data_IF_436839269981
#
_entry.id   IF_436839269981
#
_cell.length_a   1.000
_cell.length_b   1.000
_cell.length_c   1.000
_cell.angle_alpha   90.00
_cell.angle_beta   90.00
_cell.angle_gamma   90.00
#
_symmetry.space_group_name_H-M   'P 1'
#
loop_
_entity.id
_entity.type
_entity.pdbx_description
1 polymer ?
#
# COMPACT_ATOMS: atom_id res chain seq x y z
N UNK A 1 -37.01 -4.00 -27.36
CA UNK A 1 -37.34 -4.14 -25.82
C UNK A 1 -36.14 -4.23 -25.42
N UNK A 2 -35.59 -3.39 -25.17
CA UNK A 2 -34.06 -2.90 -24.05
C UNK A 2 -33.87 -3.19 -23.05
N UNK A 3 -33.19 -4.50 -22.40
CA UNK A 3 -33.08 -4.77 -21.05
C UNK A 3 -31.87 -5.20 -21.07
N UNK A 4 -30.76 -4.37 -20.65
CA UNK A 4 -29.43 -4.36 -20.42
C UNK A 4 -29.06 -5.47 -19.53
N UNK A 5 -28.16 -6.27 -20.10
CA UNK A 5 -27.28 -7.08 -19.26
C UNK A 5 -26.14 -6.57 -19.29
N UNK A 6 -25.99 -5.53 -18.84
CA UNK A 6 -24.35 -5.68 -18.50
C UNK A 6 -24.49 -5.26 -16.56
N UNK A 7 -24.83 -6.31 -16.51
CA UNK A 7 -24.13 -7.07 -15.22
C UNK A 7 -22.49 -6.97 -15.39
N UNK A 8 -21.43 -5.84 -15.13
CA UNK A 8 -19.85 -5.96 -14.83
C UNK A 8 -20.21 -7.14 -13.85
N UNK A 9 -19.68 -8.79 -14.00
CA UNK A 9 -19.08 -9.24 -12.82
C UNK A 9 -17.72 -8.72 -12.65
N UNK A 10 -17.36 -7.78 -11.96
CA UNK A 10 -15.80 -7.12 -11.53
C UNK A 10 -15.80 -8.24 -10.71
N UNK A 11 -14.74 -9.09 -11.51
CA UNK A 11 -13.43 -9.79 -10.30
C UNK A 11 -13.24 -9.33 -9.38
N UNK A 12 -13.39 -10.22 -8.37
CA UNK A 12 -12.99 -9.44 -6.91
C UNK A 12 -11.30 -9.01 -6.54
N UNK A 13 -10.56 -9.61 -7.54
CA UNK A 13 -9.41 -8.65 -7.97
C UNK A 13 -9.33 -7.33 -8.02
N UNK A 14 -10.30 -6.94 -9.42
CA UNK A 14 -10.19 -5.87 -9.48
C UNK A 14 -11.02 -4.98 -8.75
N UNK A 15 -12.24 -5.79 -8.17
CA UNK A 15 -12.83 -4.68 -6.88
C UNK A 15 -12.16 -4.11 -5.43
N UNK A 16 -11.36 -5.21 -5.46
CA UNK A 16 -10.04 -4.78 -4.33
C UNK A 16 -9.03 -4.25 -4.74
N UNK A 17 -8.94 -3.94 -6.25
CA UNK A 17 -8.20 -2.75 -6.29
C UNK A 17 -8.37 -2.09 -6.32
N UNK A 18 -9.56 -1.27 -6.84
CA UNK A 18 -10.71 -0.04 -6.46
C UNK A 18 -10.45 0.43 -5.60
N UNK A 19 -10.51 -0.56 -4.05
CA UNK A 19 -10.92 -0.52 -2.33
C UNK A 19 -9.84 0.00 -1.92
N UNK A 20 -9.14 -0.35 -2.32
CA UNK A 20 -7.13 0.13 -2.14
C UNK A 20 -6.66 1.45 -2.94
N UNK A 21 -7.47 1.60 -4.13
CA UNK A 21 -7.05 2.92 -4.77
C UNK A 21 -7.70 4.03 -4.48
N UNK A 22 -9.36 3.70 -3.62
CA UNK A 22 -9.85 4.59 -3.03
C UNK A 22 -10.27 5.17 -1.63
N UNK A 23 -8.98 4.00 -0.96
CA UNK A 23 -8.38 4.22 0.76
C UNK A 23 -7.25 5.12 0.16
N UNK A 24 -6.60 4.59 -0.36
CA UNK A 24 -5.02 5.38 -0.59
C UNK A 24 -5.59 6.83 -1.02
N UNK A 25 -6.49 7.22 -1.53
CA UNK A 25 -7.19 8.68 -2.48
C UNK A 25 -7.58 9.09 -1.07
N UNK A 26 -8.08 8.60 -0.48
CA UNK A 26 -8.67 9.43 1.03
C UNK A 26 -8.23 9.76 1.74
N UNK A 27 -7.39 9.22 2.24
CA UNK A 27 -6.01 9.40 3.01
C UNK A 27 -5.11 10.15 2.33
N UNK A 28 -5.11 11.00 1.06
CA UNK A 28 -4.39 11.57 0.46
C UNK A 28 -2.87 10.83 0.44
N UNK A 29 -2.92 9.70 0.38
CA UNK A 29 -1.28 8.67 0.63
C UNK A 29 -1.09 8.59 -0.83
N UNK A 30 0.36 9.12 -1.37
CA UNK A 30 1.13 8.22 -2.01
C UNK A 30 1.47 6.47 -2.02
N UNK A 31 1.38 5.63 -3.20
CA UNK A 31 1.41 4.30 -3.43
C UNK A 31 2.51 4.02 -2.05
N UNK A 32 3.74 4.59 -2.25
CA UNK A 32 4.72 4.64 -1.53
C UNK A 32 4.56 4.80 -0.21
N UNK A 33 3.87 6.13 0.66
CA UNK A 33 3.50 5.98 1.75
C UNK A 33 2.29 4.92 2.16
N UNK A 34 1.15 4.82 1.33
CA UNK A 34 0.26 3.77 1.83
C UNK A 34 0.62 2.36 1.67
N UNK A 35 2.02 2.07 0.91
CA UNK A 35 2.71 0.83 1.39
C UNK A 35 3.58 0.74 2.53
N UNK A 36 3.88 1.79 3.40
CA UNK A 36 4.91 1.73 3.92
C UNK A 36 3.69 1.71 5.18
N UNK A 37 2.19 2.26 5.22
CA UNK A 37 1.27 2.10 6.40
C UNK A 37 1.24 0.85 6.44
N UNK A 38 0.52 0.03 5.29
CA UNK A 38 0.25 -1.38 5.30
C UNK A 38 1.33 -2.38 5.93
N UNK A 39 2.74 -1.79 5.93
CA UNK A 39 4.03 -2.50 5.99
C UNK A 39 4.32 -3.32 5.22
N UNK A 40 4.20 -3.12 3.71
CA UNK A 40 4.43 -4.07 2.54
C UNK A 40 4.93 -3.80 1.69
N UNK A 41 5.86 -4.33 0.97
CA UNK A 41 6.74 -3.68 -0.02
C UNK A 41 6.05 -3.03 -1.34
N UNK A 42 6.37 -2.00 -1.64
CA UNK A 42 5.48 -0.61 -2.48
C UNK A 42 5.31 -1.74 -3.87
N UNK A 43 6.00 -2.79 -4.40
CA UNK A 43 5.81 -3.57 -6.09
C UNK A 43 4.50 -4.33 -5.29
N UNK A 44 4.34 -4.61 -4.00
CA UNK A 44 2.99 -5.54 -3.66
C UNK A 44 2.08 -4.77 -3.89
N UNK A 45 1.77 -3.01 -3.23
CA UNK A 45 0.85 -2.84 -3.08
C UNK A 45 0.31 -2.06 -4.71
N UNK A 46 1.54 -1.54 -5.57
CA UNK A 46 1.23 -1.48 -6.64
C UNK A 46 0.94 -2.44 -7.88
N UNK A 47 1.17 -3.81 -7.42
CA UNK A 47 0.62 -4.97 -8.25
C UNK A 47 -0.90 -5.20 -7.58
N UNK A 48 -1.77 -4.44 -6.14
CA UNK A 48 -2.96 -4.65 -5.75
C UNK A 48 -3.84 -3.73 -6.39
N UNK A 49 -3.11 -2.18 -6.48
CA UNK A 49 -3.84 -1.38 -7.80
C UNK A 49 -4.33 -2.05 -8.64
N UNK A 50 -3.46 -2.73 -9.17
CA UNK A 50 -3.10 -3.24 -11.00
C UNK A 50 -4.10 -4.20 -10.96
N UNK A 51 -5.08 -4.66 -9.79
CA UNK A 51 -5.80 -6.11 -10.15
C UNK A 51 -5.19 -7.44 -10.17
N UNK A 52 -3.71 -7.44 -9.54
CA UNK A 52 -3.24 -8.66 -9.40
C UNK A 52 -3.83 -9.62 -8.13
N UNK A 53 -4.86 -8.98 -7.22
CA UNK A 53 -5.22 -9.39 -6.15
C UNK A 53 -4.63 -9.49 -4.85
N UNK A 54 -4.79 -9.74 -3.89
CA UNK A 54 -4.27 -10.42 -2.71
C UNK A 54 -4.76 -11.61 -2.25
N UNK A 55 -3.78 -12.61 -1.54
CA UNK A 55 -4.59 -13.81 -1.18
C UNK A 55 -5.48 -13.84 0.04
N UNK A 56 -5.35 -12.62 0.89
CA UNK A 56 -5.98 -12.71 2.02
C UNK A 56 -6.52 -11.29 1.99
N UNK A 57 -7.80 -10.75 1.14
CA UNK A 57 -8.52 -9.69 0.87
C UNK A 57 -9.24 -9.36 2.08
N UNK A 58 -10.00 -9.49 2.65
CA UNK A 58 -10.89 -9.70 3.75
C UNK A 58 -9.37 -8.80 5.08
N UNK A 59 -7.75 -9.49 4.78
CA UNK A 59 -7.22 -9.07 6.24
C UNK A 59 -6.94 -7.85 5.49
N UNK A 60 -6.96 -7.31 4.41
CA UNK A 60 -6.36 -6.56 3.47
C UNK A 60 -7.15 -5.12 3.64
N UNK A 61 -8.80 -5.39 3.93
CA UNK A 61 -9.71 -4.48 3.98
C UNK A 61 -9.77 -3.98 5.52
N UNK A 62 -9.38 -4.98 6.54
CA UNK A 62 -9.97 -4.55 7.79
C UNK A 62 -8.01 -4.01 8.56
N UNK A 63 -6.65 -4.64 8.07
CA UNK A 63 -5.85 -3.40 7.88
C UNK A 63 -5.75 -2.04 7.35
N UNK A 64 -6.66 -1.31 6.30
CA UNK A 64 -6.65 -0.50 5.80
C UNK A 64 -7.73 0.30 6.85
N UNK A 65 -9.21 -0.38 7.16
CA UNK A 65 -10.05 0.50 8.08
C UNK A 65 -9.07 0.82 9.32
N UNK A 66 -8.39 -0.17 9.90
CA UNK A 66 -7.69 0.19 11.13
C UNK A 66 -6.77 1.07 11.15
N UNK A 67 -5.83 0.97 9.93
CA UNK A 67 -5.17 2.29 10.09
C UNK A 67 -6.21 3.83 9.27
N UNK A 68 -7.31 3.91 9.28
CA UNK A 68 -7.74 4.94 8.77
C UNK A 68 -8.33 5.55 10.44
N UNK A 69 -8.25 4.90 11.19
CA UNK A 69 -8.27 5.58 12.54
C UNK A 69 -7.59 6.15 13.17
N UNK A 70 -6.26 6.21 12.73
CA UNK A 70 -4.61 6.62 13.86
C UNK A 70 -4.02 8.09 13.17
N UNK A 71 -5.27 8.89 13.11
CA UNK A 71 -4.83 9.97 12.52
C UNK A 71 -4.70 11.13 13.63
N UNK A 72 -3.46 10.53 14.00
CA UNK A 72 -2.74 11.68 15.11
C UNK A 72 -1.48 11.57 14.36
N UNK A 73 -0.71 12.48 13.71
CA UNK A 73 0.34 12.89 12.82
C UNK A 73 1.70 13.40 13.57
N UNK A 74 2.35 11.70 14.12
CA UNK A 74 3.48 11.92 14.76
C UNK A 74 4.01 11.45 13.78
N UNK A 75 4.89 12.98 13.41
CA UNK A 75 6.03 12.88 12.53
C UNK A 75 7.30 12.22 13.02
N UNK A 76 7.16 10.99 12.92
CA UNK A 76 8.70 10.18 13.11
C UNK A 76 9.92 10.70 12.25
N UNK A 77 10.82 11.31 12.11
CA UNK A 77 12.37 11.95 11.84
C UNK A 77 13.01 10.37 12.06
N UNK A 78 13.83 10.25 11.30
CA UNK A 78 14.98 9.46 10.96
C UNK A 78 15.10 7.92 11.55
N UNK A 79 15.87 7.45 10.73
CA UNK A 79 16.69 6.39 10.74
C UNK A 79 17.68 6.75 9.37
N UNK A 80 18.17 7.64 9.31
CA UNK A 80 20.13 6.86 9.84
C UNK A 80 20.38 5.96 9.26
N UNK A 81 21.31 6.45 7.96
CA UNK A 81 21.57 5.82 7.09
C UNK A 81 23.20 5.09 7.90
N UNK A 82 23.75 3.81 7.70
CA UNK A 82 24.65 3.07 8.20
C UNK A 82 25.85 3.55 7.14
N UNK A 83 26.24 4.53 6.77
CA UNK A 83 27.40 4.58 6.17
C UNK A 83 28.74 3.85 7.24
N UNK A 84 29.13 2.99 7.04
CA UNK A 84 30.16 1.89 7.09
C UNK A 84 31.60 2.92 6.93
N UNK A 85 31.90 3.56 7.87
CA UNK A 85 33.33 3.98 8.06
C UNK A 85 34.25 3.12 7.97
N UNK A 86 34.65 3.14 6.61
CA UNK A 86 36.05 2.89 5.61
C UNK A 86 37.59 3.30 6.07
N UNK A 87 37.98 2.16 7.34
CA UNK A 87 39.11 2.40 8.57
C UNK A 87 39.94 2.68 7.03
N UNK A 88 41.22 3.94 6.90
CA UNK A 88 41.95 4.04 6.49
C UNK A 88 43.10 2.94 7.04
N UNK A 89 43.53 1.74 6.35
CA UNK A 89 44.90 0.71 6.25
C UNK A 89 46.19 2.19 5.94
N UNK A 90 46.38 1.80 7.15
CA UNK A 90 47.88 2.76 6.90
C UNK A 90 48.88 2.00 6.66
N UNK A 91 49.68 2.64 5.89
CA UNK A 91 51.04 1.69 4.92
C UNK A 91 51.96 1.72 5.95
N UNK A 92 52.69 0.41 5.73
CA UNK A 92 53.98 0.09 6.22
C UNK A 92 54.49 -0.47 4.98
#
# INVERSE_FOLDING_TARGET
MEIACDGHDMNENEKLAQEVKAWRGKEGLTAEAAAKVLGIPKRTFEGMEQGRGFPYPVLLRVAMESKAVSHDPIHEKVHGGRQLQQKPRKSV
#
